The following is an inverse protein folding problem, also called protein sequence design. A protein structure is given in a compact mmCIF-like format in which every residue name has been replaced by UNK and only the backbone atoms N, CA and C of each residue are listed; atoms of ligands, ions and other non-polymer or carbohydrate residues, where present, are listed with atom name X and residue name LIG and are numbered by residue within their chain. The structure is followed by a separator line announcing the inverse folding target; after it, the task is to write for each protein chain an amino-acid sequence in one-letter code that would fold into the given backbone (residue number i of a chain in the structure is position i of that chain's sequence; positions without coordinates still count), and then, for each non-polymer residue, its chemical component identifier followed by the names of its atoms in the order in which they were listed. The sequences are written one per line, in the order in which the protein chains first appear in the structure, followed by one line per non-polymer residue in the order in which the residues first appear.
data_IF_604389424882
#
_entry.id   IF_604389424882
#
_cell.length_a   1.000
_cell.length_b   1.000
_cell.length_c   1.000
_cell.angle_alpha   90.00
_cell.angle_beta   90.00
_cell.angle_gamma   90.00
#
_symmetry.space_group_name_H-M   'P 1'
#
loop_
_entity.id
_entity.type
_entity.pdbx_description
1 polymer ?
#
# COMPACT_ATOMS: atom_id res chain seq x y z
N UNK A 1 -9.39 11.17 6.55
CA UNK A 1 -8.89 9.40 7.00
C UNK A 1 -7.30 9.95 7.89
N UNK A 2 -7.01 9.22 8.90
CA UNK A 2 -5.72 8.60 9.99
C UNK A 2 -5.76 7.68 9.48
N UNK A 3 -3.98 7.32 9.46
CA UNK A 3 -3.36 6.16 8.96
C UNK A 3 -2.72 6.08 10.49
N UNK A 4 -2.30 4.59 10.69
CA UNK A 4 -2.04 4.58 12.38
C UNK A 4 -0.81 3.72 11.53
N UNK A 5 -0.56 3.01 10.09
CA UNK A 5 0.94 2.31 10.20
C UNK A 5 0.44 2.02 8.48
N UNK A 6 1.59 1.99 7.98
CA UNK A 6 1.59 1.16 6.54
C UNK A 6 3.28 0.56 6.10
N UNK A 7 2.48 -0.27 5.32
CA UNK A 7 4.25 -1.35 4.53
C UNK A 7 4.02 -0.96 3.18
N UNK A 8 4.84 -0.39 2.02
CA UNK A 8 4.75 -0.87 0.93
C UNK A 8 6.25 -1.48 0.63
N UNK A 9 5.09 -2.68 0.00
CA UNK A 9 6.36 -3.68 -0.58
C UNK A 9 6.69 -3.36 -2.63
N UNK A 10 7.38 -4.49 -3.21
CA UNK A 10 7.61 -4.30 -4.08
C UNK A 10 6.45 -4.53 -5.09
N UNK A 11 5.43 -5.41 -4.77
CA UNK A 11 4.16 -5.97 -5.47
C UNK A 11 2.75 -5.58 -5.02
N UNK A 12 3.07 -4.89 -3.76
CA UNK A 12 1.92 -4.77 -2.85
C UNK A 12 2.00 -3.73 -1.68
N UNK A 13 0.92 -3.64 -1.11
CA UNK A 13 1.46 -2.55 0.32
C UNK A 13 0.10 -2.93 1.46
N UNK A 14 0.05 -2.86 2.71
CA UNK A 14 -0.90 -3.12 3.77
C UNK A 14 -0.82 -2.06 4.66
N UNK A 15 -1.86 -1.55 5.19
CA UNK A 15 -2.05 0.19 6.06
C UNK A 15 -3.41 -0.12 7.09
N UNK A 16 -3.37 0.00 8.06
CA UNK A 16 -3.83 0.48 8.99
C UNK A 16 -4.30 1.70 9.17
N UNK A 17 -5.81 2.04 8.71
CA UNK A 17 -6.41 3.59 8.56
C UNK A 17 -7.77 3.48 9.08
N UNK A 18 -8.26 4.76 9.62
CA UNK A 18 -9.12 5.23 10.21
C UNK A 18 -10.35 5.82 8.82
N UNK A 19 -10.97 6.27 8.50
CA UNK A 19 -12.36 6.90 7.81
C UNK A 19 -13.32 6.83 8.45
N UNK A 20 -14.25 8.05 7.73
CA UNK A 20 -15.61 8.08 8.11
C UNK A 20 -16.51 7.03 6.72
N UNK A 21 -15.72 7.34 5.89
CA UNK A 21 -15.81 6.41 4.42
C UNK A 21 -14.91 5.92 4.20
N UNK A 22 -14.38 4.48 4.72
CA UNK A 22 -12.92 4.25 4.42
C UNK A 22 -13.02 3.80 2.87
N UNK A 23 -14.25 3.15 2.76
CA UNK A 23 -14.44 2.16 0.93
C UNK A 23 -14.33 3.43 0.06
N UNK A 24 -15.10 4.92 0.31
CA UNK A 24 -14.84 5.41 -0.72
C UNK A 24 -13.31 6.23 -0.50
N UNK A 25 -12.32 6.30 0.15
CA UNK A 25 -11.39 6.74 0.27
C UNK A 25 -10.41 5.29 -0.30
N UNK A 26 -10.38 4.17 0.28
CA UNK A 26 -9.52 3.46 -0.59
C UNK A 26 -10.07 3.28 -2.65
N UNK A 27 -10.81 3.63 -2.92
CA UNK A 27 -11.23 3.80 -4.50
C UNK A 27 -10.52 4.80 -4.85
N UNK A 28 -10.81 5.76 -4.02
CA UNK A 28 -10.22 7.32 -4.65
C UNK A 28 -8.52 7.08 -4.39
N UNK A 29 -8.33 6.51 -4.01
CA UNK A 29 -6.14 6.52 -3.56
C UNK A 29 -6.33 5.54 -4.85
N UNK A 30 -7.07 4.15 -4.75
CA UNK A 30 -5.99 3.42 -6.40
C UNK A 30 -6.62 4.19 -7.52
N UNK A 31 -7.93 4.85 -7.73
CA UNK A 31 -7.92 5.56 -8.80
C UNK A 31 -6.38 6.63 -9.39
N UNK A 32 -6.46 7.36 -7.96
CA UNK A 32 -5.71 8.61 -8.13
C UNK A 32 -4.41 7.98 -8.37
N UNK A 33 -3.51 6.90 -7.32
CA UNK A 33 -2.47 6.38 -7.61
C UNK A 33 -2.46 5.77 -8.64
N UNK A 34 -3.21 4.51 -9.50
CA UNK A 34 -2.87 4.03 -10.59
C UNK A 34 -2.86 4.90 -11.83
N UNK A 35 -3.49 6.05 -11.83
CA UNK A 35 -3.40 7.30 -12.70
C UNK A 35 -1.50 7.83 -12.71
N UNK A 36 -0.89 8.04 -11.28
CA UNK A 36 0.17 8.92 -11.33
C UNK A 36 1.15 8.01 -11.54
N UNK A 37 1.06 6.21 -11.59
CA UNK A 37 2.10 5.32 -11.57
C UNK A 37 2.02 5.12 -13.22
N UNK A 38 1.14 5.17 -13.87
CA UNK A 38 0.91 4.65 -15.35
C UNK A 38 1.24 6.30 -15.95
N UNK A 39 1.30 7.47 -15.37
CA UNK A 39 1.64 8.77 -15.87
C UNK A 39 3.34 8.81 -15.48
N UNK A 40 3.91 8.49 -14.50
CA UNK A 40 5.11 8.14 -14.28
C UNK A 40 5.95 7.24 -15.13
N UNK A 41 5.46 5.84 -15.64
CA UNK A 41 5.53 4.57 -16.36
C UNK A 41 6.23 5.41 -17.98
N UNK A 42 5.00 6.34 -18.62
CA UNK A 42 5.01 7.19 -19.76
C UNK A 42 6.04 7.89 -19.92
N UNK A 43 5.74 8.78 -18.57
CA UNK A 43 7.24 9.80 -19.04
C UNK A 43 8.65 9.17 -18.75
N UNK A 44 8.43 7.67 -17.81
CA UNK A 44 10.20 6.94 -17.98
C UNK A 44 10.25 5.99 -19.39
N UNK A 45 9.21 5.88 -20.25
CA UNK A 45 9.81 4.79 -21.54
C UNK A 45 9.32 3.69 -21.18
N UNK A 46 8.86 3.41 -19.53
CA UNK A 46 8.85 1.96 -18.83
C UNK A 46 7.64 0.81 -19.85
N UNK A 47 8.15 0.87 -20.94
CA UNK A 47 7.54 0.42 -22.09
C UNK A 47 6.69 -1.08 -21.88
N UNK A 48 8.16 -2.13 -21.31
CA UNK A 48 7.48 -3.50 -20.92
C UNK A 48 6.87 -3.37 -19.33
N UNK A 49 6.91 -2.75 -19.00
CA UNK A 49 6.07 -2.09 -17.71
C UNK A 49 4.31 -1.89 -17.97
N UNK A 50 4.27 -1.31 -18.85
CA UNK A 50 3.07 -0.40 -19.47
C UNK A 50 2.69 -1.44 -20.54
N UNK A 51 2.94 -2.24 -20.78
CA UNK A 51 2.57 -3.68 -21.68
C UNK A 51 2.12 -4.36 -20.75
N UNK A 52 2.74 -5.04 -19.73
CA UNK A 52 2.67 -5.99 -18.86
C UNK A 52 1.44 -5.44 -18.34
N UNK A 53 1.11 -3.98 -17.70
CA UNK A 53 -0.42 -3.95 -17.44
C UNK A 53 -1.25 -3.71 -17.99
N UNK A 54 -1.33 -3.42 -19.50
CA UNK A 54 -2.09 -3.73 -20.53
C UNK A 54 -2.57 -5.30 -20.97
N UNK A 55 -1.60 -6.01 -20.70
CA UNK A 55 -2.15 -7.67 -21.01
C UNK A 55 -2.64 -8.22 -19.90
N UNK A 56 -1.95 -7.86 -18.55
CA UNK A 56 -2.51 -8.66 -17.61
C UNK A 56 -4.53 -7.54 -16.65
N UNK A 57 -4.83 -6.80 -17.77
CA UNK A 57 -5.60 -6.69 -17.66
C UNK A 57 -6.98 -7.23 -17.66
N UNK A 58 -8.09 -7.11 -16.94
CA UNK A 58 -9.19 -7.32 -16.79
C UNK A 58 -10.15 -7.46 -18.22
N UNK A 59 -10.56 -8.73 -18.75
CA UNK A 59 -10.75 -8.42 -20.16
C UNK A 59 -12.34 -7.76 -20.43
N UNK A 60 -13.32 -7.52 -19.25
CA UNK A 60 -13.99 -6.57 -19.23
C UNK A 60 -13.98 -5.27 -18.71
N UNK A 61 -12.90 -4.86 -18.53
CA UNK A 61 -12.43 -3.86 -18.51
C UNK A 61 -12.83 -2.69 -19.46
N UNK A 62 -13.32 -2.64 -20.35
CA UNK A 62 -13.15 -1.24 -21.94
C UNK A 62 -12.98 -0.25 -21.56
N UNK A 63 -13.13 0.26 -20.56
CA UNK A 63 -13.18 1.88 -20.05
C UNK A 63 -11.61 2.41 -20.07
N UNK A 64 -10.78 1.56 -19.37
CA UNK A 64 -9.25 1.81 -19.43
C UNK A 64 -8.48 0.40 -19.95
N UNK A 65 -6.55 1.29 -20.70
CA UNK A 65 -6.05 1.08 -21.23
C UNK A 65 -5.34 -0.11 -19.88
N UNK A 66 -5.08 0.43 -19.30
CA UNK A 66 -3.94 -0.32 -18.25
C UNK A 66 -4.75 -0.62 -16.92
N UNK A 67 -4.35 -2.05 -16.14
CA UNK A 67 -4.88 -2.04 -14.63
C UNK A 67 -3.48 -2.16 -13.61
N UNK A 68 -3.35 -1.12 -12.95
CA UNK A 68 -2.35 -0.94 -11.74
C UNK A 68 -2.67 -2.06 -10.40
N UNK A 69 -3.64 -1.54 -10.39
CA UNK A 69 -4.36 -2.36 -8.91
C UNK A 69 -5.16 -3.66 -8.98
N UNK A 70 -4.98 -4.75 -8.47
CA UNK A 70 -6.26 -5.82 -8.03
C UNK A 70 -7.16 -5.22 -7.44
N UNK A 71 -8.32 -6.01 -8.25
CA UNK A 71 -9.79 -5.81 -8.12
C UNK A 71 -10.10 -6.23 -6.24
N UNK A 72 -10.86 -5.39 -5.60
CA UNK A 72 -11.27 -5.78 -4.42
C UNK A 72 -10.36 -4.99 -3.49
N UNK A 73 -10.50 -5.79 -2.20
CA UNK A 73 -9.62 -4.91 -0.80
C UNK A 73 -9.70 -6.36 -0.07
N UNK A 74 -8.50 -6.83 0.31
CA UNK A 74 -8.42 -7.57 1.81
C UNK A 74 -8.61 -6.80 2.68
N UNK A 75 -10.20 -6.17 3.57
CA UNK A 75 -10.21 -5.07 4.77
C UNK A 75 -10.72 -5.86 5.73
N UNK A 76 -9.72 -5.91 6.57
CA UNK A 76 -9.94 -6.50 8.28
C UNK A 76 -10.58 -5.59 9.45
N UNK A 77 -11.89 -5.92 10.28
CA UNK A 77 -12.12 -4.94 11.03
C UNK A 77 -10.72 -4.80 12.28
N UNK A 78 -11.06 -3.57 13.00
CA UNK A 78 -9.94 -3.67 14.06
C UNK A 78 -10.98 -2.99 15.13
N UNK A 79 -11.11 -4.03 16.39
CA UNK A 79 -11.96 -3.92 16.95
C UNK A 79 -11.16 -3.79 18.54
N UNK A 80 -10.22 -4.28 18.71
CA UNK A 80 -9.31 -4.05 19.68
C UNK A 80 -7.97 -3.35 19.82
N UNK A 81 -7.30 -2.95 20.74
CA UNK A 81 -6.12 -2.36 21.29
C UNK A 81 -4.97 -3.67 21.06
N UNK A 82 -5.61 -4.73 21.19
CA UNK A 82 -4.52 -5.94 21.20
C UNK A 82 -4.23 -6.02 19.58
N UNK A 83 -6.15 -6.41 19.00
CA UNK A 83 -5.71 -6.73 17.47
C UNK A 83 -5.30 -5.55 16.60
N UNK A 84 -5.15 -4.42 17.26
CA UNK A 84 -4.69 -3.23 16.53
C UNK A 84 -2.64 -3.05 16.65
N UNK A 85 -2.54 -3.72 17.86
CA UNK A 85 -1.00 -3.82 17.86
C UNK A 85 -0.30 -5.34 17.29
N UNK A 86 -1.07 -6.38 17.22
CA UNK A 86 -0.95 -7.24 16.15
C UNK A 86 -0.83 -7.06 14.73
N UNK A 87 -1.74 -6.20 14.38
CA UNK A 87 -1.80 -5.90 12.82
C UNK A 87 -0.95 -4.87 12.55
N UNK A 88 -0.29 -4.26 13.72
CA UNK A 88 0.74 -3.13 13.16
C UNK A 88 1.62 -3.78 12.84
N UNK A 89 2.31 -5.12 14.25
CA UNK A 89 3.47 -5.91 14.09
C UNK A 89 3.49 -6.93 12.94
N UNK A 90 2.44 -7.62 12.90
CA UNK A 90 2.26 -7.98 11.14
C UNK A 90 2.68 -7.20 9.66
N UNK A 91 2.40 -6.01 9.84
CA UNK A 91 2.49 -5.13 8.54
C UNK A 91 3.92 -4.87 8.46
N UNK A 92 4.40 -4.32 10.11
CA UNK A 92 5.64 -4.02 10.02
C UNK A 92 6.68 -5.25 9.68
N UNK A 93 6.78 -6.74 10.38
CA UNK A 93 7.39 -7.36 10.26
C UNK A 93 7.27 -8.18 8.82
N UNK A 94 6.54 -7.73 8.13
CA UNK A 94 6.42 -8.17 6.74
C UNK A 94 7.75 -8.21 5.72
N UNK A 95 8.54 -7.17 6.01
CA UNK A 95 10.29 -6.76 5.12
C UNK A 95 10.59 -8.15 5.61
N UNK A 96 10.63 -8.58 7.00
CA UNK A 96 11.46 -9.27 7.53
C UNK A 96 11.05 -10.69 7.37
N UNK A 97 10.14 -10.84 6.86
CA UNK A 97 9.66 -12.31 7.04
C UNK A 97 9.77 -12.44 5.50
N UNK A 98 10.06 -11.88 4.21
CA UNK A 98 10.13 -11.62 2.87
C UNK A 98 11.82 -11.80 2.89
N UNK A 99 12.53 -11.42 3.58
CA UNK A 99 13.97 -11.52 3.54
C UNK A 99 14.75 -10.62 3.26
N UNK A 100 13.90 -9.20 3.12
CA UNK A 100 14.58 -8.01 2.55
C UNK A 100 15.56 -7.25 3.68
N UNK A 101 15.22 -6.95 4.89
CA UNK A 101 15.83 -6.75 6.08
C UNK A 101 15.72 -7.79 7.37
N UNK A 102 16.73 -7.81 8.11
CA UNK A 102 16.70 -8.45 9.58
C UNK A 102 15.95 -7.55 10.40
N UNK A 103 15.93 -6.33 10.49
CA UNK A 103 14.83 -5.42 11.26
C UNK A 103 13.52 -5.04 10.62
N UNK A 104 12.47 -5.12 11.04
CA UNK A 104 11.63 -4.45 10.79
C UNK A 104 11.50 -2.51 9.93
N UNK A 105 12.54 -2.06 11.34
CA UNK A 105 12.76 -0.51 10.53
C UNK A 105 13.85 -0.25 9.50
N UNK A 106 14.50 -1.33 9.43
CA UNK A 106 15.42 -0.86 8.04
C UNK A 106 14.83 -1.12 7.04
N UNK A 107 13.05 -1.28 7.06
CA UNK A 107 12.60 -1.04 5.49
C UNK A 107 12.14 0.41 5.59
N UNK A 108 12.87 1.02 4.50
CA UNK A 108 12.73 2.38 4.94
C UNK A 108 11.18 2.95 3.95
N UNK A 109 10.34 2.04 2.89
CA UNK A 109 9.18 2.32 2.86
C UNK A 109 7.77 1.26 3.46
N UNK A 110 8.07 1.94 5.14
CA UNK A 110 7.57 1.63 6.05
C UNK A 110 7.02 2.12 7.40
N UNK A 111 5.99 2.20 8.24
CA UNK A 111 6.04 2.93 8.97
C UNK A 111 7.01 2.35 10.51
N UNK A 112 6.99 0.99 10.61
CA UNK A 112 7.93 0.43 11.51
C UNK A 112 8.90 1.53 11.91
N UNK A 113 9.73 2.48 11.14
CA UNK A 113 10.58 3.38 11.84
C UNK A 113 9.87 4.57 12.87
N UNK A 114 8.80 5.38 12.64
CA UNK A 114 7.70 5.80 13.13
C UNK A 114 7.75 5.17 14.63
N UNK A 115 7.28 4.44 14.46
CA UNK A 115 7.23 3.30 15.79
C UNK A 115 8.17 3.73 16.58
N UNK A 116 9.58 3.38 15.89
CA UNK A 116 10.92 3.66 17.08
C UNK A 116 11.34 5.01 16.79
N UNK A 117 10.88 6.35 16.57
CA UNK A 117 10.95 7.44 17.09
C UNK A 117 12.25 7.90 15.98
N UNK A 118 12.11 7.41 14.09
CA UNK A 118 12.68 7.48 13.70
C UNK A 118 11.82 8.45 12.45
N UNK A 119 12.31 9.18 11.72
CA UNK A 119 11.57 9.88 10.65
C UNK A 119 11.32 8.94 10.07
N UNK A 120 9.69 8.93 9.29
CA UNK A 120 9.25 7.73 8.53
C UNK A 120 9.30 8.94 6.92
N UNK A 121 8.84 8.10 5.59
CA UNK A 121 8.44 8.66 4.76
C UNK A 121 6.89 9.48 4.63
N UNK A 122 6.08 8.61 5.60
CA UNK A 122 4.48 9.06 5.30
C UNK A 122 4.32 9.45 6.95
N UNK A 123 3.53 10.75 7.23
CA UNK A 123 3.59 10.88 8.62
C UNK A 123 2.04 9.59 9.22
N UNK A 124 2.43 9.66 10.34
CA UNK A 124 1.17 8.51 10.78
C UNK A 124 0.88 8.92 12.32
N UNK A 125 -0.42 9.20 12.38
CA UNK A 125 -1.36 8.49 13.97
C UNK A 125 -0.20 7.66 14.57
N UNK A 126 0.04 7.92 15.67
CA UNK A 126 0.38 6.53 16.27
C UNK A 126 -0.42 6.29 17.60
N UNK A 127 -1.29 5.12 17.43
CA UNK A 127 -2.02 4.71 18.12
C UNK A 127 -1.05 3.65 19.72
#
# INVERSE_FOLDING_TARGET
MQLFGYVVLENHLHYVAQAHDLGGCVRSFKSFTARRIVDHFDRSNAERVLERLRFTKRAYKTDRVYQVWQEGTHAEVIWSEDVMRQKLDYIHHNPVKRGYVDVGEHWRYSSARDYQGQVGLIDVQRW
#
